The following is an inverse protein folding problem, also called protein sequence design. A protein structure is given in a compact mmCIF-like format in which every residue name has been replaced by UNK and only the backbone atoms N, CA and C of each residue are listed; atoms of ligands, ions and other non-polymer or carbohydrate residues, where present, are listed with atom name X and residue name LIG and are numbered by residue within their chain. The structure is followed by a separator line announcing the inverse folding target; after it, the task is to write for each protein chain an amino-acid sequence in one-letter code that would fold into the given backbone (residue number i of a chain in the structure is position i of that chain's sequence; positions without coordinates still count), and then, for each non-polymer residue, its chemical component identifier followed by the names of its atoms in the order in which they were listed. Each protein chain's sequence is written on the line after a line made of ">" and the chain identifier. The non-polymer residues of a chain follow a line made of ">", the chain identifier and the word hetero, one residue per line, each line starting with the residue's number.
data_IF_959057590972
#
_entry.id   IF_959057590972
#
_cell.length_a   1.000
_cell.length_b   1.000
_cell.length_c   1.000
_cell.angle_alpha   90.00
_cell.angle_beta   90.00
_cell.angle_gamma   90.00
#
_symmetry.space_group_name_H-M   'P 1'
#
loop_
_entity.id
_entity.type
_entity.pdbx_description
1 polymer ?
#
# COMPACT_ATOMS: atom_id res chain seq x y z
N UNK A 1 15.27 9.42 28.14
CA UNK A 1 16.00 7.88 27.06
C UNK A 1 15.58 8.10 25.66
N UNK A 2 16.71 8.17 25.10
CA UNK A 2 16.79 8.48 23.75
C UNK A 2 16.78 7.87 22.62
N UNK A 3 15.91 7.10 22.86
CA UNK A 3 15.89 5.07 22.08
C UNK A 3 14.45 5.04 21.48
N UNK A 4 13.46 5.76 22.21
CA UNK A 4 12.02 5.20 22.38
C UNK A 4 11.66 5.59 20.35
N UNK A 5 11.95 6.57 19.76
CA UNK A 5 11.20 7.22 18.79
C UNK A 5 11.68 5.82 17.49
N UNK A 6 13.26 5.65 17.40
CA UNK A 6 13.85 5.02 16.60
C UNK A 6 13.14 3.67 16.99
N UNK A 7 13.00 3.23 18.17
CA UNK A 7 12.46 1.91 18.60
C UNK A 7 11.05 1.73 17.78
N UNK A 8 10.32 2.81 18.36
CA UNK A 8 8.59 2.88 17.60
C UNK A 8 8.96 3.06 16.07
N UNK A 9 9.85 3.12 15.51
CA UNK A 9 9.90 3.48 13.50
C UNK A 9 9.95 2.07 13.56
N UNK A 10 11.10 1.38 14.35
CA UNK A 10 11.56 -0.03 13.71
C UNK A 10 10.24 -0.66 13.76
N UNK A 11 9.32 -1.08 14.85
CA UNK A 11 8.49 -1.36 15.34
C UNK A 11 7.35 -1.39 14.34
N UNK A 12 7.18 -0.11 14.07
CA UNK A 12 6.06 -0.05 12.59
C UNK A 12 6.27 -0.04 11.48
N UNK A 13 7.70 0.05 11.35
CA UNK A 13 8.48 -0.55 10.03
C UNK A 13 8.41 -1.98 9.69
N UNK A 14 8.71 -3.05 10.61
CA UNK A 14 8.71 -4.43 10.96
C UNK A 14 6.87 -4.71 10.66
N UNK A 15 6.19 -3.88 11.53
CA UNK A 15 4.20 -4.68 11.68
C UNK A 15 4.41 -3.93 9.98
N UNK A 16 4.67 -2.84 9.52
CA UNK A 16 4.15 -2.91 7.89
C UNK A 16 4.88 -4.14 6.96
N UNK A 17 5.99 -4.29 6.79
CA UNK A 17 7.29 -5.46 6.35
C UNK A 17 6.10 -6.21 6.40
N UNK A 18 5.74 -7.00 7.45
CA UNK A 18 4.64 -8.23 7.89
C UNK A 18 3.55 -8.09 6.88
N UNK A 19 2.85 -6.58 7.13
CA UNK A 19 1.60 -6.78 6.53
C UNK A 19 1.66 -7.04 4.87
N UNK A 20 3.03 -5.81 4.23
CA UNK A 20 3.30 -6.35 3.14
C UNK A 20 3.56 -7.69 2.39
N UNK A 21 4.53 -7.91 3.37
CA UNK A 21 4.60 -9.23 2.72
C UNK A 21 3.42 -10.44 2.74
N UNK A 22 2.68 -10.14 3.86
CA UNK A 22 1.58 -11.17 4.40
C UNK A 22 0.87 -11.49 3.05
N UNK A 23 0.31 -9.91 2.57
CA UNK A 23 -0.71 -9.89 1.86
C UNK A 23 -0.27 -9.59 0.05
N UNK A 24 1.20 -9.12 0.11
CA UNK A 24 1.99 -9.32 -1.01
C UNK A 24 1.07 -7.27 -1.84
N UNK A 25 1.30 -6.85 -1.32
CA UNK A 25 0.92 -5.44 -1.75
C UNK A 25 2.04 -4.87 -2.17
N UNK A 26 2.67 -4.00 -2.13
CA UNK A 26 3.57 -3.33 -2.87
C UNK A 26 5.12 -4.61 -3.01
N UNK A 27 5.95 -4.39 -1.89
CA UNK A 27 7.37 -5.08 -1.93
C UNK A 27 6.85 -6.51 -2.36
N UNK A 28 6.17 -7.10 -1.18
CA UNK A 28 5.31 -9.18 -1.20
C UNK A 28 5.05 -9.04 -2.72
N UNK A 29 4.65 -7.77 -3.22
CA UNK A 29 3.98 -8.57 -4.86
C UNK A 29 5.61 -8.60 -5.61
N UNK A 30 6.06 -7.85 -5.37
CA UNK A 30 7.52 -7.81 -6.28
C UNK A 30 8.53 -8.51 -6.09
N UNK A 31 8.56 -9.41 -4.50
CA UNK A 31 9.59 -10.19 -4.64
C UNK A 31 8.94 -11.65 -4.57
N UNK A 32 7.33 -11.81 -4.94
CA UNK A 32 7.10 -12.84 -5.06
C UNK A 32 7.17 -12.97 -6.89
N UNK A 33 6.91 -11.92 -7.52
CA UNK A 33 7.44 -11.90 -8.73
C UNK A 33 8.68 -11.83 -9.86
N UNK A 34 8.80 -13.22 -10.72
CA UNK A 34 9.93 -13.31 -11.50
C UNK A 34 10.72 -12.54 -11.71
N UNK A 35 9.98 -11.26 -12.19
CA UNK A 35 10.02 -10.80 -13.59
C UNK A 35 11.29 -9.39 -12.51
N UNK A 36 12.51 -9.42 -13.50
CA UNK A 36 13.30 -7.73 -12.79
C UNK A 36 12.91 -6.25 -13.24
N UNK A 37 11.84 -6.44 -13.99
CA UNK A 37 11.33 -5.52 -14.36
C UNK A 37 10.47 -4.90 -13.53
N UNK A 38 9.03 -5.72 -12.77
CA UNK A 38 8.23 -5.61 -11.88
C UNK A 38 9.60 -4.83 -10.35
N UNK A 39 10.79 -5.56 -10.60
CA UNK A 39 11.60 -5.57 -9.21
C UNK A 39 11.72 -4.18 -9.41
N UNK A 40 12.60 -3.56 -10.22
CA UNK A 40 13.37 -2.59 -10.69
C UNK A 40 12.09 -1.58 -10.51
N UNK A 41 11.01 -1.57 -11.44
CA UNK A 41 10.24 -0.35 -10.92
C UNK A 41 9.44 -0.31 -9.28
N UNK A 42 9.54 -1.36 -9.11
CA UNK A 42 9.14 -1.03 -7.39
C UNK A 42 10.27 -0.67 -6.41
N UNK A 43 11.37 -0.70 -6.94
CA UNK A 43 12.50 -0.43 -6.13
C UNK A 43 12.68 1.72 -7.02
N UNK A 44 12.12 1.66 -8.15
CA UNK A 44 12.50 2.92 -8.96
C UNK A 44 11.20 3.94 -8.18
N UNK A 45 10.28 3.70 -7.72
CA UNK A 45 9.26 4.11 -7.47
C UNK A 45 9.15 4.64 -6.26
N UNK A 46 9.63 3.35 -4.77
CA UNK A 46 9.95 3.95 -3.33
C UNK A 46 11.13 4.70 -3.46
N UNK A 47 12.22 4.34 -4.16
CA UNK A 47 13.11 5.21 -3.82
C UNK A 47 13.20 6.81 -4.28
N UNK A 48 12.71 6.81 -5.56
CA UNK A 48 12.45 7.81 -6.20
C UNK A 48 11.71 8.72 -5.67
N UNK A 49 10.25 8.41 -4.72
CA UNK A 49 9.69 9.16 -4.51
C UNK A 49 10.21 9.85 -2.83
N UNK A 50 10.79 9.01 -1.97
CA UNK A 50 11.48 8.61 -0.96
C UNK A 50 12.71 9.61 -1.43
N UNK A 51 13.57 9.59 -2.69
CA UNK A 51 14.42 11.03 -2.55
C UNK A 51 13.43 12.56 -2.66
N UNK A 52 13.22 12.31 -3.69
CA UNK A 52 11.85 13.56 -3.85
C UNK A 52 11.26 14.13 -2.65
N UNK A 53 10.99 13.39 -1.50
CA UNK A 53 10.67 13.78 0.05
C UNK A 53 12.02 14.54 0.74
N UNK A 54 13.08 13.92 0.75
CA UNK A 54 13.80 13.90 1.33
C UNK A 54 15.08 15.33 0.53
N UNK A 55 15.09 15.10 -0.46
CA UNK A 55 14.94 16.56 -1.55
C UNK A 55 14.16 17.66 -0.90
N UNK A 56 13.10 17.40 -0.88
CA UNK A 56 11.80 18.23 -0.56
C UNK A 56 12.16 18.83 1.02
N UNK A 57 12.80 18.11 1.70
CA UNK A 57 12.84 18.26 3.27
C UNK A 57 14.00 19.24 3.50
N UNK A 58 14.90 18.82 3.07
CA UNK A 58 15.87 19.99 2.94
C UNK A 58 15.94 21.19 2.31
N UNK A 59 15.58 21.32 1.22
CA UNK A 59 14.89 22.34 0.88
C UNK A 59 13.99 23.29 1.81
N UNK A 60 13.13 23.05 2.50
CA UNK A 60 12.24 23.48 3.77
C UNK A 60 13.31 23.67 4.76
N UNK A 61 13.58 22.74 5.47
CA UNK A 61 14.90 23.14 6.40
C UNK A 61 15.48 24.74 5.87
N UNK A 62 16.55 24.48 4.63
CA UNK A 62 16.84 25.64 4.38
C UNK A 62 16.37 27.26 4.28
N UNK A 63 15.41 27.16 3.69
CA UNK A 63 14.05 28.01 3.68
C UNK A 63 13.76 28.61 5.29
N UNK A 64 14.00 28.43 6.28
CA UNK A 64 13.66 28.57 7.38
C UNK A 64 11.95 27.64 7.58
N UNK A 65 11.63 26.94 6.71
CA UNK A 65 10.02 26.48 7.27
C UNK A 65 10.18 25.77 7.70
N UNK A 66 11.31 24.40 7.48
CA UNK A 66 11.03 23.36 8.91
C UNK A 66 12.13 23.47 9.99
N UNK A 67 11.18 23.44 10.87
CA UNK A 67 12.48 23.73 11.73
C UNK A 67 12.54 21.91 12.67
N UNK A 68 13.92 21.86 13.03
CA UNK A 68 14.31 20.48 13.96
C UNK A 68 13.30 20.41 15.19
N UNK A 69 13.13 18.30 15.17
CA UNK A 69 12.02 18.45 16.47
C UNK A 69 13.22 18.41 17.35
N UNK A 70 13.38 19.27 18.12
CA UNK A 70 14.85 19.28 19.24
C UNK A 70 13.59 18.23 20.26
N UNK A 71 13.71 16.97 19.77
CA UNK A 71 12.70 16.00 20.86
C UNK A 71 14.29 15.27 21.72
N UNK A 72 13.95 15.35 23.02
CA UNK A 72 14.28 14.37 24.34
C UNK A 72 14.27 13.16 23.93
N UNK A 73 13.60 12.37 22.94
CA UNK A 73 13.51 10.82 22.57
C UNK A 73 14.48 10.78 21.19
N UNK A 74 15.00 11.39 20.57
CA UNK A 74 15.96 11.46 19.76
C UNK A 74 17.33 10.66 19.87
N UNK A 75 17.92 10.24 19.05
CA UNK A 75 19.15 8.96 19.21
C UNK A 75 20.68 10.35 18.88
N UNK A 76 20.09 11.37 18.22
CA UNK A 76 21.18 12.70 18.11
C UNK A 76 22.08 11.77 17.46
N UNK A 77 21.69 10.80 16.62
CA UNK A 77 22.94 10.56 15.43
C UNK A 77 21.80 11.22 14.01
N UNK A 78 23.05 12.45 13.71
CA UNK A 78 22.51 13.01 12.46
C UNK A 78 23.83 12.84 11.10
N UNK A 79 23.58 12.74 10.54
CA UNK A 79 23.80 11.88 8.73
C UNK A 79 24.97 13.50 8.09
N UNK A 80 24.16 14.30 8.54
CA UNK A 80 24.54 15.95 7.92
C UNK A 80 24.26 16.84 9.09
N UNK A 81 24.92 17.92 9.16
CA UNK A 81 24.28 18.91 10.59
C UNK A 81 23.46 18.95 10.64
N UNK A 82 22.77 18.83 9.60
CA UNK A 82 20.99 19.27 8.99
C UNK A 82 20.09 18.10 8.97
N UNK A 83 20.22 16.80 8.92
CA UNK A 83 19.63 15.27 8.75
C UNK A 83 19.83 14.85 9.59
N UNK A 84 18.81 14.83 10.93
CA UNK A 84 19.20 13.18 11.39
C UNK A 84 18.61 12.05 10.89
N UNK A 85 19.60 10.76 11.18
CA UNK A 85 18.72 9.52 10.86
C UNK A 85 17.12 9.14 10.91
N UNK A 86 17.00 9.64 11.72
CA UNK A 86 15.52 8.90 12.50
C UNK A 86 14.40 9.65 10.99
N UNK A 87 14.69 10.61 10.76
CA UNK A 87 13.77 12.04 9.32
C UNK A 87 13.82 10.72 8.01
N UNK A 88 15.56 10.13 7.71
CA UNK A 88 15.54 9.26 6.58
C UNK A 88 14.95 8.12 6.87
N UNK A 89 14.36 7.24 8.05
CA UNK A 89 13.56 5.83 8.28
C UNK A 89 12.23 6.13 8.44
N UNK A 90 12.02 7.80 9.03
CA UNK A 90 10.19 8.37 8.96
C UNK A 90 9.95 8.57 7.66
N UNK A 91 10.68 9.00 6.60
CA UNK A 91 10.26 9.73 5.39
C UNK A 91 9.94 8.10 4.92
N UNK A 92 11.37 7.09 4.84
CA UNK A 92 10.99 5.57 4.25
C UNK A 92 10.32 4.99 4.64
N UNK A 93 9.53 4.67 5.96
CA UNK A 93 8.61 4.35 6.58
C UNK A 93 7.06 5.17 5.93
N UNK A 94 6.98 6.63 6.04
CA UNK A 94 6.10 7.35 5.57
C UNK A 94 5.22 7.12 3.43
N UNK A 95 6.50 6.53 2.87
CA UNK A 95 6.45 6.62 1.56
C UNK A 95 6.12 5.14 1.13
N UNK A 96 6.61 4.18 2.55
CA UNK A 96 6.39 2.39 2.59
C UNK A 96 4.70 2.58 2.89
N UNK A 97 4.18 3.27 3.89
CA UNK A 97 3.23 3.03 4.49
C UNK A 97 1.98 3.81 3.54
N UNK A 98 2.23 4.74 2.75
CA UNK A 98 1.33 5.61 2.21
C UNK A 98 1.01 4.93 0.47
N UNK A 99 2.09 3.66 0.51
CA UNK A 99 1.64 3.14 -1.06
C UNK A 99 1.03 1.76 -0.55
N UNK A 100 1.33 1.55 0.72
CA UNK A 100 0.63 -0.02 1.12
C UNK A 100 -1.15 0.47 1.19
N UNK A 101 -1.26 1.32 2.42
CA UNK A 101 -2.53 1.84 2.21
C UNK A 101 -3.34 1.93 0.74
N UNK A 102 -2.90 2.86 -0.21
CA UNK A 102 -3.42 3.01 -1.39
C UNK A 102 -3.49 1.64 -2.31
N UNK A 103 -2.68 0.85 -1.95
CA UNK A 103 -2.45 -0.84 -2.82
C UNK A 103 -3.97 -1.63 -2.03
N UNK A 104 -3.56 -1.36 -0.55
CA UNK A 104 -3.99 -2.30 0.26
C UNK A 104 -6.23 -1.31 -0.03
N UNK A 105 -6.32 -0.41 0.00
CA UNK A 105 -7.47 0.26 -0.42
C UNK A 105 -7.91 -0.32 -2.04
N UNK A 106 -7.21 -0.25 -2.90
CA UNK A 106 -7.72 -0.22 -4.36
C UNK A 106 -7.64 -2.15 -4.24
N UNK A 107 -7.41 -2.92 -4.01
CA UNK A 107 -7.54 -4.44 -3.52
C UNK A 107 -9.16 -4.65 -2.70
N UNK A 108 -8.95 -3.92 -1.99
CA UNK A 108 -10.51 -4.03 -1.25
C UNK A 108 -11.57 -3.32 -1.50
N UNK A 109 -11.09 -2.56 -2.31
CA UNK A 109 -12.71 -1.77 -3.71
C UNK A 109 -12.75 -2.68 -3.82
N UNK A 110 -12.05 -3.67 -4.97
CA UNK A 110 -12.06 -4.59 -6.03
C UNK A 110 -12.84 -5.89 -5.08
N UNK A 111 -12.53 -6.04 -4.24
CA UNK A 111 -12.76 -7.65 -3.68
C UNK A 111 -14.57 -7.14 -3.15
N UNK A 112 -14.82 -5.76 -2.55
CA UNK A 112 -16.38 -5.40 -2.47
C UNK A 112 -16.76 -4.63 -3.76
N UNK A 113 -16.26 -4.92 -5.03
CA UNK A 113 -17.52 -4.80 -6.11
C UNK A 113 -17.72 -6.32 -6.87
N UNK A 114 -16.90 -7.11 -6.55
CA UNK A 114 -16.95 -8.26 -7.15
C UNK A 114 -17.66 -9.36 -6.17
N UNK A 115 -18.13 -8.52 -4.74
CA UNK A 115 -19.15 -9.63 -3.89
C UNK A 115 -21.03 -9.13 -4.41
N UNK A 116 -20.63 -7.44 -4.93
CA UNK A 116 -22.03 -6.90 -5.38
C UNK A 116 -21.94 -7.79 -6.49
N UNK A 117 -22.09 -7.85 -7.58
CA UNK A 117 -22.01 -8.58 -8.94
C UNK A 117 -22.30 -10.18 -8.63
N UNK A 118 -21.60 -10.64 -8.18
CA UNK A 118 -22.15 -12.25 -7.26
C UNK A 118 -23.32 -12.25 -6.71
N UNK A 119 -23.82 -10.98 -5.89
CA UNK A 119 -25.41 -11.04 -5.19
C UNK A 119 -26.77 -11.09 -6.41
N UNK A 120 -26.26 -9.90 -7.02
CA UNK A 120 -27.14 -9.39 -8.41
C UNK A 120 -27.40 -11.13 -8.97
N UNK A 121 -26.36 -11.88 -9.49
CA UNK A 121 -26.60 -12.46 -10.33
C UNK A 121 -27.21 -13.79 -9.29
N UNK A 122 -27.21 -14.10 -7.92
CA UNK A 122 -27.59 -14.98 -7.36
C UNK A 122 -29.36 -14.80 -7.31
N UNK A 123 -29.66 -13.65 -7.40
CA UNK A 123 -30.98 -12.72 -7.44
C UNK A 123 -32.00 -13.15 -8.68
N UNK A 124 -31.04 -13.18 -9.48
CA UNK A 124 -32.21 -13.70 -10.46
C UNK A 124 -33.05 -14.59 -10.35
N UNK A 125 -34.32 -14.48 -10.44
CA UNK A 125 -35.26 -15.74 -9.77
C UNK A 125 -35.90 -16.49 -11.36
N UNK A 126 -35.82 -17.79 -11.61
CA UNK A 126 -35.68 -18.14 -12.71
C UNK A 126 -36.64 -17.90 -13.93
N UNK A 127 -36.24 -17.59 -14.77
CA UNK A 127 -37.11 -16.82 -16.35
C UNK A 127 -37.19 -18.12 -16.53
N UNK A 128 -39.09 -18.58 -16.13
CA UNK A 128 -39.58 -19.05 -16.82
C UNK A 128 -39.49 -20.10 -17.46
N UNK A 129 -39.74 -21.48 -16.26
CA UNK A 129 -40.10 -22.55 -17.13
C UNK A 129 -41.61 -22.83 -17.77
N UNK A 130 -41.75 -21.85 -19.17
CA UNK A 130 -42.80 -21.96 -19.59
C UNK A 130 -43.02 -23.46 -20.16
N UNK A 131 -44.09 -24.05 -19.20
CA UNK A 131 -44.59 -25.26 -19.80
C UNK A 131 -45.21 -24.73 -21.17
N UNK A 132 -45.20 -25.59 -22.19
CA UNK A 132 -45.92 -25.44 -23.46
C UNK A 132 -46.65 -27.00 -23.22
N UNK A 133 -48.00 -27.00 -23.22
CA UNK A 133 -48.13 -28.57 -23.06
C UNK A 133 -48.41 -28.96 -24.40
N UNK A 134 -48.37 -29.78 -25.31
CA UNK A 134 -48.43 -30.68 -26.83
C UNK A 134 -49.96 -30.36 -27.43
N UNK A 135 -49.84 -29.89 -28.07
CA UNK A 135 -51.22 -30.61 -29.15
C UNK A 135 -50.63 -31.02 -30.35
N UNK A 136 -50.60 -32.15 -31.20
CA UNK A 136 -51.44 -33.21 -31.05
C UNK A 136 -51.28 -33.82 -32.52
N UNK A 137 -50.96 -35.29 -32.50
CA UNK A 137 -50.77 -36.06 -33.63
C UNK A 137 -51.99 -35.85 -34.81
N UNK A 138 -52.14 -36.37 -36.16
CA UNK A 138 -53.02 -36.67 -36.87
C UNK A 138 -52.86 -36.44 -38.32
N UNK A 139 -53.67 -36.69 -39.20
CA UNK A 139 -52.29 -37.24 -40.85
C UNK A 139 -54.11 -36.99 -41.92
N UNK A 140 -54.02 -37.66 -43.03
CA UNK A 140 -53.33 -38.13 -43.82
C UNK A 140 -52.27 -37.44 -45.01
#
# INVERSE_FOLDING_TARGET
>A
MSWAYAGALCFSLLGMAILDFRHGLFWGAALRSKSGRVWARTAGVHFGVWAVFLLWDILGIELDVFFRGDSPYMTGINLTPHLPMEELLFLFFLVWLTINVFVGAAKLAEWRAGRGAGREAGHQPGREAGHQPGRGAGPP
#
